data_IF_452595459286
#
_entry.id   IF_452595459286
#
_cell.length_a   1.000
_cell.length_b   1.000
_cell.length_c   1.000
_cell.angle_alpha   90.00
_cell.angle_beta   90.00
_cell.angle_gamma   90.00
#
_symmetry.space_group_name_H-M   'P 1'
#
loop_
_entity.id
_entity.type
_entity.pdbx_description
1 polymer ?
#
# COMPACT_ATOMS: atom_id res chain seq x y z
N UNK A 1 19.66 -33.90 -1.86
CA UNK A 1 18.73 -32.17 -1.83
C UNK A 1 18.27 -32.03 -0.61
N UNK A 2 18.70 -31.55 -0.17
CA UNK A 2 17.40 -31.16 1.35
C UNK A 2 16.25 -30.55 0.53
N UNK A 3 15.05 -31.05 1.70
CA UNK A 3 13.80 -30.54 1.18
C UNK A 3 13.61 -28.68 1.83
N UNK A 4 13.47 -27.98 0.63
CA UNK A 4 12.91 -26.73 1.32
C UNK A 4 11.89 -26.96 2.29
N UNK A 5 12.21 -26.04 3.76
CA UNK A 5 10.79 -26.61 4.39
C UNK A 5 9.52 -25.81 3.73
N UNK A 6 8.46 -25.98 4.43
CA UNK A 6 6.95 -26.11 3.73
C UNK A 6 7.24 -24.37 3.76
N UNK A 7 6.94 -23.21 2.64
CA UNK A 7 6.37 -22.22 2.82
C UNK A 7 5.73 -21.93 4.00
N UNK A 8 6.05 -20.62 4.51
CA UNK A 8 5.14 -20.45 5.73
C UNK A 8 3.63 -19.60 5.68
N UNK A 9 2.11 -19.83 5.71
CA UNK A 9 1.26 -20.00 5.61
C UNK A 9 1.44 -18.31 5.83
N UNK A 10 1.21 -17.50 5.31
CA UNK A 10 -0.23 -15.82 5.58
C UNK A 10 -1.21 -16.28 5.76
N UNK A 11 -1.25 -16.14 6.82
CA UNK A 11 -2.63 -15.79 8.36
C UNK A 11 -2.56 -14.61 8.07
N UNK A 12 -4.22 -14.18 8.11
CA UNK A 12 -4.22 -12.62 8.04
C UNK A 12 -4.57 -12.53 10.02
N UNK A 13 -4.85 -13.70 10.80
CA UNK A 13 -5.24 -13.02 12.18
C UNK A 13 -3.77 -13.34 12.80
N UNK A 14 -2.97 -13.96 12.70
CA UNK A 14 -1.72 -13.69 13.12
C UNK A 14 -0.86 -12.11 12.55
N UNK A 15 -0.90 -11.67 11.52
CA UNK A 15 -0.45 -10.46 10.97
C UNK A 15 -1.02 -9.07 11.51
N UNK A 16 -2.61 -9.38 12.14
CA UNK A 16 -3.17 -8.44 12.20
C UNK A 16 -2.71 -8.54 13.60
N UNK A 17 -2.55 -9.64 14.70
CA UNK A 17 -2.53 -9.16 15.93
C UNK A 17 -0.84 -8.54 16.08
N UNK A 18 0.06 -9.02 15.34
CA UNK A 18 1.28 -8.83 15.24
C UNK A 18 1.23 -6.61 14.69
N UNK A 19 0.29 -6.56 13.52
CA UNK A 19 -0.18 -5.33 13.28
C UNK A 19 -0.31 -4.30 14.43
N UNK A 20 -1.32 -4.71 15.55
CA UNK A 20 -1.72 -3.88 16.05
C UNK A 20 -0.89 -4.14 17.48
N UNK A 21 0.06 -5.09 17.58
CA UNK A 21 0.97 -5.01 18.41
C UNK A 21 1.69 -4.02 18.41
N UNK A 22 2.45 -3.42 16.95
CA UNK A 22 3.08 -2.38 16.85
C UNK A 22 2.46 -0.78 17.10
N UNK A 23 1.22 -1.00 16.73
CA UNK A 23 0.40 0.33 16.97
C UNK A 23 0.73 0.39 18.51
N UNK A 24 0.33 -0.17 19.35
CA UNK A 24 0.36 -0.47 21.02
C UNK A 24 1.49 0.02 21.75
N UNK A 25 2.70 -0.67 20.65
CA UNK A 25 3.88 -0.19 21.42
C UNK A 25 4.25 1.43 21.26
N UNK A 26 3.89 2.32 20.29
CA UNK A 26 4.03 3.13 19.89
C UNK A 26 3.01 4.14 19.53
N UNK A 27 1.93 3.88 20.52
CA UNK A 27 0.63 4.72 20.12
C UNK A 27 0.53 6.39 19.47
N UNK A 28 1.63 6.84 20.21
CA UNK A 28 1.88 8.41 20.23
C UNK A 28 2.52 8.80 18.63
N UNK A 29 3.81 7.89 18.70
CA UNK A 29 4.18 8.10 17.36
C UNK A 29 3.67 7.33 15.99
N UNK A 30 2.69 6.76 15.93
CA UNK A 30 2.27 5.92 14.87
C UNK A 30 0.92 6.91 14.77
N UNK A 31 0.71 7.58 15.69
CA UNK A 31 -0.75 8.38 15.14
C UNK A 31 -0.22 9.63 15.12
N UNK A 32 1.23 10.12 15.24
CA UNK A 32 1.60 11.26 14.51
C UNK A 32 2.18 11.13 13.12
N UNK A 33 2.87 9.68 12.89
CA UNK A 33 3.08 9.57 11.59
C UNK A 33 2.16 9.51 10.94
N UNK A 34 0.55 8.69 10.73
CA UNK A 34 -0.66 8.63 10.53
C UNK A 34 -0.69 10.08 9.99
N UNK A 35 -0.87 11.45 10.78
CA UNK A 35 -1.30 12.51 10.75
C UNK A 35 -0.46 13.41 9.99
N UNK A 36 0.37 13.08 9.70
CA UNK A 36 1.59 13.71 9.03
C UNK A 36 1.35 12.98 7.53
N UNK A 37 0.86 11.47 7.26
CA UNK A 37 0.73 11.00 6.21
C UNK A 37 -0.83 12.06 5.91
N UNK A 38 -1.69 12.16 6.74
CA UNK A 38 -2.83 12.24 5.88
C UNK A 38 -2.76 13.86 5.83
N UNK A 39 -2.08 15.40 6.56
CA UNK A 39 -1.69 16.36 6.31
C UNK A 39 -1.28 16.36 4.72
N UNK A 40 -0.12 15.14 4.70
CA UNK A 40 1.03 15.44 3.43
C UNK A 40 -0.19 15.01 2.23
N UNK A 41 -1.07 14.09 2.34
CA UNK A 41 -1.76 13.70 1.55
C UNK A 41 -2.86 14.92 1.02
N UNK A 42 -3.44 15.95 1.92
CA UNK A 42 -4.47 17.44 1.86
C UNK A 42 -3.04 18.17 1.36
N UNK A 43 -1.97 18.31 1.52
CA UNK A 43 -1.06 19.11 0.35
C UNK A 43 -0.30 18.73 -0.56
N UNK A 44 -1.00 17.49 -1.27
CA UNK A 44 -0.88 17.35 -3.13
C UNK A 44 -1.31 18.53 -3.54
N UNK A 45 -2.12 18.78 -3.63
CA UNK A 45 -3.08 19.73 -4.33
C UNK A 45 -1.62 20.79 -4.18
N UNK A 46 -0.93 20.99 -3.90
CA UNK A 46 0.64 22.15 -3.98
C UNK A 46 1.66 21.60 -3.76
N UNK A 47 1.44 19.52 -4.66
CA UNK A 47 2.68 19.32 -5.12
C UNK A 47 3.39 18.93 -3.74
N UNK A 48 3.47 19.31 -2.39
CA UNK A 48 4.26 19.23 -1.60
C UNK A 48 3.89 17.53 -0.57
N UNK A 49 2.50 17.23 -1.15
CA UNK A 49 2.40 15.99 -0.64
C UNK A 49 2.98 14.83 -1.48
N UNK A 50 2.80 14.78 -2.90
CA UNK A 50 3.85 14.60 -3.66
C UNK A 50 5.07 13.71 -3.18
N UNK A 51 5.99 14.43 -2.65
CA UNK A 51 7.78 14.38 -2.38
C UNK A 51 7.56 13.60 -0.88
N UNK A 52 6.41 14.65 -0.10
CA UNK A 52 6.21 14.41 1.11
C UNK A 52 6.24 12.91 1.46
N UNK A 53 4.55 12.62 1.34
CA UNK A 53 4.13 11.28 1.35
C UNK A 53 4.91 10.18 1.33
N UNK A 54 5.71 10.06 0.98
CA UNK A 54 6.45 8.36 0.56
C UNK A 54 7.15 8.42 1.44
N UNK A 55 7.78 9.16 1.94
CA UNK A 55 8.87 9.89 3.11
C UNK A 55 8.44 8.98 4.58
N UNK A 56 7.25 9.56 4.95
CA UNK A 56 6.42 9.54 5.87
C UNK A 56 5.91 7.92 5.98
N UNK A 57 5.46 7.21 4.47
CA UNK A 57 4.91 5.88 4.64
C UNK A 57 6.42 5.30 4.82
N UNK A 58 7.65 5.32 4.22
CA UNK A 58 8.97 5.14 4.71
C UNK A 58 9.05 5.17 6.15
N UNK A 59 9.02 6.43 6.80
CA UNK A 59 8.81 6.16 8.39
C UNK A 59 8.34 5.21 9.22
N UNK A 60 7.19 4.71 8.48
CA UNK A 60 5.91 4.00 9.10
C UNK A 60 6.55 2.85 8.88
N UNK A 61 7.52 2.18 7.66
CA UNK A 61 8.24 1.10 7.62
C UNK A 61 8.75 0.95 8.02
N UNK A 62 9.77 1.65 8.61
CA UNK A 62 11.25 1.68 9.05
C UNK A 62 10.54 1.73 10.70
N UNK A 63 9.82 2.52 11.60
CA UNK A 63 9.04 2.19 12.92
C UNK A 63 8.54 0.68 13.12
N UNK A 64 7.73 -0.19 12.02
CA UNK A 64 7.31 -0.98 12.21
C UNK A 64 8.74 -2.34 12.10
N UNK A 65 9.62 -1.87 11.24
CA UNK A 65 10.69 -2.94 11.17
C UNK A 65 11.34 -2.73 12.39
N UNK A 66 11.37 -1.52 13.17
CA UNK A 66 12.08 -1.98 14.19
C UNK A 66 11.85 -2.43 15.53
N UNK A 67 10.43 -2.07 15.46
CA UNK A 67 9.81 -2.97 16.46
C UNK A 67 9.37 -4.24 16.30
N UNK A 68 9.17 -4.97 15.18
CA UNK A 68 9.47 -6.66 14.84
C UNK A 68 10.66 -7.10 14.53
N UNK A 69 11.79 -6.22 14.54
CA UNK A 69 13.14 -6.94 14.34
C UNK A 69 13.84 -6.50 15.44
N UNK A 70 13.14 -6.33 16.62
CA UNK A 70 14.16 -5.62 17.48
C UNK A 70 15.17 -4.54 17.02
N UNK A 71 15.59 -4.22 15.85
CA UNK A 71 16.65 -3.31 15.29
C UNK A 71 16.30 -2.13 14.64
N UNK A 72 16.76 -1.05 14.89
CA UNK A 72 16.34 0.33 13.94
C UNK A 72 17.47 0.14 12.30
N UNK A 73 16.27 0.39 11.60
CA UNK A 73 17.11 0.63 10.15
C UNK A 73 17.73 1.54 10.06
N UNK A 74 18.93 1.61 9.36
CA UNK A 74 20.12 2.26 9.09
C UNK A 74 19.09 3.80 7.94
N UNK A 75 19.40 4.85 8.40
CA UNK A 75 18.83 5.60 7.70
C UNK A 75 20.27 6.08 6.58
N UNK A 76 20.15 5.68 5.13
CA UNK A 76 20.97 5.70 4.05
C UNK A 76 20.03 6.18 2.94
N UNK A 77 20.94 6.13 1.18
CA UNK A 77 21.04 6.17 0.47
C UNK A 77 18.81 5.46 -0.14
N UNK A 78 19.08 4.31 0.51
CA UNK A 78 18.62 3.30 0.48
C UNK A 78 16.64 4.17 0.46
N UNK A 79 16.42 4.94 1.07
CA UNK A 79 15.63 5.33 1.69
C UNK A 79 15.04 6.44 0.69
N UNK A 80 15.69 7.05 -0.05
CA UNK A 80 15.39 7.71 -1.20
C UNK A 80 15.07 6.89 -2.51
N UNK A 81 15.52 6.06 -2.15
CA UNK A 81 15.18 5.05 -3.52
C UNK A 81 13.58 4.29 -3.14
N UNK A 82 13.48 3.74 -2.01
CA UNK A 82 12.33 3.54 -0.95
C UNK A 82 11.54 4.40 -1.13
N UNK A 83 11.55 5.22 -0.99
CA UNK A 83 10.78 6.49 -1.15
C UNK A 83 10.40 6.71 -2.64
N UNK A 84 10.96 7.20 -3.56
CA UNK A 84 10.67 6.80 -5.26
C UNK A 84 10.15 6.06 -5.47
N UNK A 85 9.81 4.75 -5.07
CA UNK A 85 9.19 3.04 -5.27
C UNK A 85 8.01 3.54 -4.72
N UNK A 86 7.67 3.77 -3.05
CA UNK A 86 5.92 4.07 -3.05
C UNK A 86 5.81 5.25 -4.01
N UNK A 87 6.32 6.25 -4.26
CA UNK A 87 5.70 7.16 -5.16
C UNK A 87 5.20 6.47 -6.58
N UNK A 88 6.06 5.77 -6.99
CA UNK A 88 5.63 4.91 -8.32
C UNK A 88 4.62 4.03 -7.93
N UNK A 89 4.59 2.88 -6.88
CA UNK A 89 3.60 2.59 -6.98
C UNK A 89 2.34 3.15 -6.61
N UNK A 90 2.29 4.07 -5.90
CA UNK A 90 0.90 4.82 -5.68
C UNK A 90 0.63 5.41 -6.47
N UNK A 91 1.43 5.95 -7.15
CA UNK A 91 1.40 6.82 -8.87
C UNK A 91 0.66 5.89 -9.76
N UNK A 92 0.48 4.95 -9.80
CA UNK A 92 0.04 3.77 -10.54
C UNK A 92 -1.57 3.53 -10.36
N UNK A 93 -0.83 3.47 -9.18
CA UNK A 93 -2.76 3.20 -8.42
C UNK A 93 -3.69 4.47 -8.54
N UNK A 94 -2.78 5.16 -8.69
CA UNK A 94 -3.73 6.49 -8.01
C UNK A 94 -4.40 7.01 -9.95
N UNK A 95 -3.18 7.03 -10.59
CA UNK A 95 -3.23 7.21 -12.09
C UNK A 95 -4.35 6.53 -12.73
N UNK A 96 -4.57 5.05 -12.36
CA UNK A 96 -5.23 4.53 -12.62
C UNK A 96 -6.90 4.64 -12.03
N UNK A 97 -6.57 4.28 -11.23
CA UNK A 97 -8.17 4.68 -10.41
C UNK A 97 -8.90 6.14 -11.20
N UNK A 98 -7.79 6.91 -10.85
CA UNK A 98 -8.56 8.52 -11.55
C UNK A 98 -9.08 8.27 -12.84
N UNK A 99 -8.30 7.49 -14.14
CA UNK A 99 -8.43 7.53 -15.28
C UNK A 99 -9.95 6.45 -15.31
N UNK A 100 -10.00 5.93 -14.63
CA UNK A 100 -11.26 4.84 -14.47
C UNK A 100 -12.49 5.97 -14.11
N UNK A 101 -12.16 6.47 -13.11
CA UNK A 101 -12.92 7.65 -12.24
C UNK A 101 -13.57 8.54 -13.66
N UNK A 102 -12.63 8.95 -14.22
CA UNK A 102 -12.96 9.67 -15.87
C UNK A 102 -13.85 8.57 -16.90
N UNK A 103 -13.30 8.07 -16.94
CA UNK A 103 -14.00 7.39 -18.33
C UNK A 103 -15.48 6.48 -18.02
N UNK A 104 -15.71 6.19 -16.56
CA UNK A 104 -16.97 5.71 -16.14
C UNK A 104 -17.32 6.38 -15.63
N UNK A 105 -16.72 6.96 -14.56
CA UNK A 105 -17.87 7.87 -13.88
C UNK A 105 -18.84 9.01 -13.97
N UNK A 106 -19.44 9.56 -13.34
CA UNK A 106 -20.47 10.78 -14.39
C UNK A 106 -19.77 11.65 -14.73
N UNK A 107 -19.96 12.20 -15.59
CA UNK A 107 -19.15 13.13 -16.36
C UNK A 107 -19.86 14.50 -15.48
N UNK A 108 -19.37 15.71 -15.24
CA UNK A 108 -19.41 16.70 -14.22
C UNK A 108 -20.79 17.53 -14.92
N UNK A 109 -20.82 17.49 -16.08
CA UNK A 109 -22.07 18.23 -17.42
C UNK A 109 -23.46 17.42 -16.79
N UNK A 110 -23.57 16.28 -16.55
CA UNK A 110 -24.71 15.73 -16.44
C UNK A 110 -25.11 15.27 -14.88
N UNK A 111 -24.00 15.54 -14.53
CA UNK A 111 -23.98 15.76 -12.64
C UNK A 111 -24.92 16.40 -12.17
N UNK A 112 -24.38 18.11 -12.56
CA UNK A 112 -25.27 19.27 -12.48
C UNK A 112 -26.83 19.54 -13.09
N UNK A 113 -26.73 18.17 -14.25
CA UNK A 113 -27.70 18.61 -14.65
C UNK A 113 -28.85 17.54 -14.05
N UNK A 114 -28.60 16.42 -13.69
CA UNK A 114 -29.59 15.37 -13.09
C UNK A 114 -29.74 15.56 -11.98
N UNK A 115 -31.54 15.71 -12.18
CA UNK A 115 -32.13 16.35 -11.19
C UNK A 115 -32.96 14.75 -10.16
N UNK A 116 -32.30 13.97 -10.64
CA UNK A 116 -32.90 12.62 -10.10
C UNK A 116 -31.45 11.72 -9.81
N UNK A 117 -31.71 10.55 -8.74
CA UNK A 117 -30.15 10.32 -8.52
C UNK A 117 -30.47 9.06 -9.58
N UNK A 118 -29.18 8.51 -10.11
CA UNK A 118 -28.47 7.76 -10.98
C UNK A 118 -29.06 6.11 -9.92
N UNK A 119 -29.96 5.36 -11.12
CA UNK A 119 -30.44 3.86 -11.05
C UNK A 119 -29.46 3.03 -10.05
N UNK A 120 -30.01 2.43 -9.36
CA UNK A 120 -29.07 1.47 -8.67
C UNK A 120 -28.05 0.90 -9.10
N UNK A 121 -28.68 0.09 -10.19
CA UNK A 121 -27.96 -1.13 -11.13
C UNK A 121 -26.98 -0.29 -12.30
N UNK A 122 -26.93 1.35 -11.82
CA UNK A 122 -26.20 1.45 -12.88
C UNK A 122 -25.06 2.20 -11.90
N UNK A 123 -25.32 2.93 -10.96
CA UNK A 123 -24.11 3.33 -9.71
C UNK A 123 -23.38 1.96 -9.32
N UNK A 124 -24.02 1.11 -8.91
CA UNK A 124 -23.50 -0.01 -8.90
C UNK A 124 -22.47 -0.74 -10.06
N UNK A 125 -22.87 -0.61 -10.90
CA UNK A 125 -21.82 -0.95 -12.24
C UNK A 125 -20.60 -0.05 -12.42
N UNK A 126 -21.10 1.01 -12.22
CA UNK A 126 -19.85 1.98 -11.98
C UNK A 126 -19.31 1.79 -11.14
N UNK A 127 -19.17 1.87 -9.99
CA UNK A 127 -18.24 1.93 -8.72
C UNK A 127 -17.78 0.96 -8.64
N UNK A 128 -18.21 -0.37 -8.79
CA UNK A 128 -17.55 -1.90 -9.15
C UNK A 128 -16.91 -1.77 -10.31
N UNK A 129 -16.78 -1.22 -11.45
CA UNK A 129 -15.93 -1.02 -12.41
C UNK A 129 -14.65 -0.63 -12.27
N UNK A 130 -14.89 0.46 -11.43
CA UNK A 130 -13.97 1.54 -11.00
C UNK A 130 -12.85 0.78 -9.99
N UNK A 131 -14.03 -0.02 -8.73
CA UNK A 131 -13.47 -0.86 -7.76
C UNK A 131 -12.60 -1.84 -8.60
N UNK A 132 -12.75 -2.63 -9.67
CA UNK A 132 -12.32 -3.56 -10.58
C UNK A 132 -11.11 -2.95 -11.04
N UNK A 133 -11.01 -2.14 -11.53
CA UNK A 133 -9.76 -1.60 -12.02
C UNK A 133 -9.09 -1.15 -10.93
N UNK A 134 -8.94 -0.31 -9.96
CA UNK A 134 -8.16 -0.58 -8.37
C UNK A 134 -7.49 -1.55 -8.01
N UNK A 135 -8.67 -2.53 -7.76
CA UNK A 135 -8.25 -4.00 -7.58
C UNK A 135 -7.43 -4.55 -8.36
N UNK A 136 -7.34 -4.35 -9.69
CA UNK A 136 -6.42 -5.03 -10.62
C UNK A 136 -5.14 -4.44 -10.98
N UNK A 137 -5.00 -2.88 -10.80
CA UNK A 137 -3.69 -2.35 -10.16
C UNK A 137 -3.03 -2.50 -9.49
N UNK A 138 -3.71 -2.30 -7.99
CA UNK A 138 -3.25 -3.12 -6.57
C UNK A 138 -2.69 -4.80 -6.69
N UNK A 139 -3.09 -5.66 -7.63
CA UNK A 139 -2.85 -6.95 -7.87
C UNK A 139 -1.14 -6.56 -8.88
N UNK A 140 -1.24 -5.56 -9.87
CA UNK A 140 -0.47 -5.77 -10.61
C UNK A 140 0.30 -5.38 -9.83
N UNK A 141 0.97 -4.48 -8.93
CA UNK A 141 1.79 -3.89 -7.98
C UNK A 141 2.09 -5.17 -6.93
N UNK A 142 1.55 -5.61 -6.53
CA UNK A 142 1.25 -6.89 -5.53
C UNK A 142 2.55 -7.85 -5.30
N UNK A 143 3.82 -7.97 -6.29
CA UNK A 143 4.81 -8.51 -6.66
C UNK A 143 5.81 -8.06 -6.08
N UNK A 144 5.40 -6.30 -6.15
CA UNK A 144 6.39 -5.17 -5.50
C UNK A 144 6.21 -4.71 -4.30
N UNK A 145 5.23 -5.11 -3.40
CA UNK A 145 4.88 -4.76 -2.16
C UNK A 145 6.01 -4.96 -0.89
N UNK A 146 7.03 -5.67 -1.40
CA UNK A 146 8.25 -5.47 -0.31
C UNK A 146 9.12 -4.85 -0.66
N UNK A 147 9.22 -4.73 -1.69
CA UNK A 147 10.62 -3.57 -2.24
C UNK A 147 11.11 -2.62 -1.31
N UNK A 148 10.13 -1.65 -0.84
CA UNK A 148 10.51 -0.70 0.02
C UNK A 148 10.73 -1.00 1.60
N UNK A 149 10.20 -2.17 2.15
CA UNK A 149 10.76 -2.74 3.04
C UNK A 149 12.46 -3.23 3.00
N UNK A 150 12.41 -4.40 1.92
CA UNK A 150 13.77 -5.08 1.77
C UNK A 150 14.57 -3.53 1.39
N UNK A 151 14.63 -2.69 1.08
CA UNK A 151 15.51 -1.32 0.73
C UNK A 151 15.69 -0.70 1.74
N UNK A 152 14.85 -0.85 2.98
CA UNK A 152 14.99 -0.21 4.13
C UNK A 152 15.26 -0.92 5.15
N UNK A 153 15.41 -2.17 5.18
CA UNK A 153 16.03 -2.97 5.65
C UNK A 153 17.47 -3.39 5.52
N UNK A 154 17.58 -3.76 4.00
CA UNK A 154 18.62 -4.19 4.38
C UNK A 154 19.34 -3.40 2.92
N UNK A 155 19.30 -2.46 2.20
CA UNK A 155 19.36 -1.42 1.56
C UNK A 155 19.74 -1.79 -0.16
N UNK A 156 20.82 -2.00 -0.80
CA UNK A 156 20.99 -2.62 -1.91
C UNK A 156 20.47 -1.60 -3.28
N UNK A 157 20.18 -2.61 -4.55
CA UNK A 157 19.21 -1.32 -5.28
C UNK A 157 18.11 -2.09 -5.62
N UNK A 158 17.19 -0.84 -6.11
CA UNK A 158 16.23 -1.37 -6.90
C UNK A 158 15.55 -2.19 -7.29
N UNK A 159 16.64 -2.84 -8.54
CA UNK A 159 16.23 -3.95 -9.09
C UNK A 159 16.37 -4.80 -7.76
N UNK A 160 17.40 -5.78 -7.65
CA UNK A 160 17.64 -6.16 -6.31
C UNK A 160 16.78 -6.37 -5.27
N UNK A 161 16.03 -6.10 -5.03
CA UNK A 161 14.62 -5.25 -3.94
C UNK A 161 13.49 -6.16 -4.77
N UNK A 162 13.33 -5.65 -6.00
CA UNK A 162 12.19 -6.17 -6.82
C UNK A 162 12.55 -7.41 -7.00
N UNK A 163 13.56 -7.81 -7.37
CA UNK A 163 13.56 -9.18 -7.86
C UNK A 163 13.50 -9.89 -6.22
N UNK A 164 13.79 -9.63 -5.08
CA UNK A 164 13.54 -10.27 -3.70
C UNK A 164 12.37 -10.42 -3.63
N UNK A 165 11.52 -8.62 -3.56
CA UNK A 165 10.20 -9.23 -2.91
C UNK A 165 9.12 -10.21 -4.33
N UNK A 166 9.34 -9.76 -5.53
CA UNK A 166 9.05 -10.82 -6.34
C UNK A 166 8.77 -12.04 -6.38
N UNK A 167 10.34 -12.78 -5.71
CA UNK A 167 10.56 -13.98 -4.97
C UNK A 167 9.91 -14.56 -4.09
N UNK A 168 9.68 -13.49 -3.05
CA UNK A 168 8.99 -13.96 -2.11
C UNK A 168 7.20 -14.13 -2.36
N UNK A 169 6.47 -13.24 -3.13
CA UNK A 169 5.06 -13.06 -3.36
C UNK A 169 5.03 -14.54 -4.18
N UNK A 170 5.89 -15.54 -5.17
CA UNK A 170 5.79 -16.01 -5.45
C UNK A 170 6.07 -17.34 -4.79
N UNK A 171 6.69 -18.03 -3.92
CA UNK A 171 7.62 -18.27 -2.97
C UNK A 171 6.06 -18.82 -1.99
N UNK A 172 5.26 -17.41 -1.68
CA UNK A 172 4.03 -17.52 -0.97
C UNK A 172 2.73 -17.78 -1.69
N UNK A 173 2.48 -17.53 -2.63
CA UNK A 173 1.78 -17.96 -3.86
C UNK A 173 1.30 -16.52 -4.11
N UNK A 174 0.92 -16.32 -5.34
CA UNK A 174 0.34 -14.93 -6.03
C UNK A 174 -0.87 -14.76 -5.00
N UNK A 175 -2.12 -15.33 -4.85
CA UNK A 175 -3.40 -14.87 -4.46
C UNK A 175 -3.30 -14.35 -3.05
N UNK A 176 -2.62 -15.49 -2.04
CA UNK A 176 -2.51 -15.01 -0.97
C UNK A 176 -2.04 -13.07 -0.60
N UNK A 177 -0.55 -13.29 -1.52
CA UNK A 177 -0.39 -11.72 -1.81
C UNK A 177 -1.10 -10.55 -1.93
N UNK A 178 -1.84 -11.44 -3.52
CA UNK A 178 -2.76 -10.46 -3.58
C UNK A 178 -4.24 -10.55 -2.96
N UNK A 179 -4.56 -11.29 -1.70
CA UNK A 179 -5.27 -10.53 -0.41
C UNK A 179 -4.89 -9.87 0.58
N UNK A 180 -3.54 -9.85 0.75
CA UNK A 180 -2.96 -9.54 1.73
C UNK A 180 -2.73 -7.66 1.23
N UNK A 181 -2.37 -7.74 0.13
CA UNK A 181 -2.08 -6.35 -0.78
C UNK A 181 -3.51 -5.85 -0.25
N UNK A 182 -5.02 -6.36 -1.02
CA UNK A 182 -6.17 -5.71 -0.90
C UNK A 182 -6.25 -5.63 0.67
N UNK A 183 -6.33 -6.28 1.55
CA UNK A 183 -6.31 -5.81 3.38
C UNK A 183 -5.64 -4.58 3.63
N UNK A 184 -4.58 -4.83 2.90
CA UNK A 184 -3.14 -4.24 3.19
C UNK A 184 -3.80 -2.00 3.13
N UNK A 185 -4.11 -2.28 1.38
CA UNK A 185 -4.80 -0.87 1.18
C UNK A 185 -5.99 -0.76 0.95
N UNK A 186 -6.90 -1.55 0.88
CA UNK A 186 -8.52 -1.44 0.88
C UNK A 186 -8.64 -0.97 2.55
N UNK A 187 -8.44 -1.73 4.15
CA UNK A 187 -8.64 -1.63 4.99
C UNK A 187 -8.37 -0.01 5.76
N UNK A 188 -7.48 0.80 5.05
CA UNK A 188 -7.41 2.16 4.99
C UNK A 188 -8.46 3.40 4.55
N UNK A 189 -9.02 2.84 3.60
CA UNK A 189 -10.11 3.39 2.64
C UNK A 189 -11.33 3.07 2.82
N UNK A 190 -11.42 1.89 4.00
CA UNK A 190 -13.34 1.03 4.64
C UNK A 190 -13.90 2.07 5.08
N UNK A 191 -13.48 3.30 6.40
CA UNK A 191 -13.98 4.17 6.99
C UNK A 191 -14.45 5.21 5.55
N UNK A 192 -13.94 5.69 4.77
CA UNK A 192 -14.18 6.58 4.06
C UNK A 192 -14.91 6.20 3.18
N UNK A 193 -15.25 4.34 2.53
CA UNK A 193 -16.18 4.17 1.66
C UNK A 193 -17.09 4.36 2.60
N UNK A 194 -17.44 3.83 3.89
CA UNK A 194 -18.56 3.77 4.19
C UNK A 194 -19.13 4.95 4.43
N UNK A 195 -18.74 6.13 5.06
CA UNK A 195 -19.13 7.22 5.52
C UNK A 195 -19.52 7.97 3.49
N UNK A 196 -18.98 7.96 2.83
CA UNK A 196 -19.27 8.28 1.50
C UNK A 196 -20.67 7.62 1.45
N UNK A 197 -21.08 6.39 1.21
CA UNK A 197 -22.13 5.52 1.25
C UNK A 197 -23.24 5.75 1.98
N UNK A 198 -22.85 5.82 3.38
CA UNK A 198 -23.95 6.53 4.38
C UNK A 198 -24.48 7.67 3.62
N UNK A 199 -23.68 8.58 3.74
CA UNK A 199 -24.04 10.10 3.33
C UNK A 199 -24.44 10.13 2.09
N UNK A 200 -23.92 9.79 1.34
CA UNK A 200 -24.96 9.50 -0.17
C UNK A 200 -26.54 9.07 -0.09
N UNK A 201 -26.55 8.42 0.83
CA UNK A 201 -28.12 7.76 1.11
C UNK A 201 -29.05 8.35 2.17
N UNK A 202 -28.38 9.39 2.93
CA UNK A 202 -29.35 9.63 4.21
C UNK A 202 -28.86 11.43 3.89
N UNK A 203 -28.30 12.38 3.17
CA UNK A 203 -28.44 13.50 3.05
C UNK A 203 -28.31 13.56 1.46
N UNK A 204 -28.29 15.30 0.65
CA UNK A 204 -27.83 15.76 -0.16
C UNK A 204 -26.47 15.50 -0.87
N UNK A 205 -27.08 15.25 -2.01
CA UNK A 205 -25.27 14.57 -2.87
C UNK A 205 -24.27 15.79 -2.82
N UNK A 206 -24.76 17.01 -2.54
CA UNK A 206 -24.09 17.75 -2.27
C UNK A 206 -22.95 17.70 -1.23
N UNK A 207 -23.34 16.90 0.36
CA UNK A 207 -22.70 16.65 1.02
C UNK A 207 -21.52 15.34 1.22
N UNK A 208 -21.86 15.04 -0.32
CA UNK A 208 -20.81 13.53 -0.38
C UNK A 208 -19.25 13.97 -0.29
N UNK A 209 -18.96 14.87 -0.71
CA UNK A 209 -17.48 15.17 -0.47
C UNK A 209 -17.35 15.97 0.71
N UNK A 210 -18.26 16.44 1.31
CA UNK A 210 -18.46 16.45 3.40
C UNK A 210 -18.13 15.40 3.73
N UNK A 211 -18.90 14.08 3.13
CA UNK A 211 -19.22 12.58 4.39
C UNK A 211 -16.90 12.02 4.10
N UNK A 212 -16.76 11.95 2.51
CA UNK A 212 -15.03 11.44 2.76
C UNK A 212 -14.43 12.25 3.73
N UNK A 213 -14.97 13.61 4.10
CA UNK A 213 -13.86 14.24 5.54
C UNK A 213 -14.16 13.36 6.76
N UNK A 214 -15.58 13.33 6.83
CA UNK A 214 -15.88 12.15 8.06
C UNK A 214 -15.02 10.84 8.02
N UNK A 215 -14.72 10.42 7.03
CA UNK A 215 -13.30 9.47 7.54
C UNK A 215 -11.99 9.36 7.84
N UNK A 216 -11.76 10.67 7.72
CA UNK A 216 -10.60 11.15 7.78
C UNK A 216 -9.56 11.15 9.27
N UNK A 217 -10.35 11.34 10.16
CA UNK A 217 -9.71 11.19 11.80
C UNK A 217 -9.63 10.00 12.14
N UNK A 218 -9.91 8.14 11.09
CA UNK A 218 -9.60 7.54 11.27
C UNK A 218 -8.73 6.67 10.34
N UNK A 219 -8.16 7.54 9.52
CA UNK A 219 -6.77 7.67 8.55
C UNK A 219 -5.79 7.21 8.99
N UNK A 220 -5.17 8.25 10.12
CA UNK A 220 -4.05 8.17 10.66
C UNK A 220 -4.10 6.97 11.15
N UNK A 221 -5.00 6.12 11.97
CA UNK A 221 -5.06 4.10 12.60
C UNK A 221 -4.77 3.32 11.15
N UNK A 222 -5.66 4.14 10.19
CA UNK A 222 -5.93 2.73 9.46
C UNK A 222 -4.99 2.28 8.39
N UNK A 223 -3.91 3.46 7.76
CA UNK A 223 -3.13 4.01 7.34
C UNK A 223 -1.67 2.87 7.74
N UNK A 224 -0.93 3.51 8.94
CA UNK A 224 -0.30 2.35 10.00
C UNK A 224 -1.00 0.97 9.74
N UNK A 225 -1.97 0.73 10.61
CA UNK A 225 -2.08 -0.68 10.74
C UNK A 225 -2.40 -1.20 9.25
N UNK A 226 -2.53 -1.28 8.16
CA UNK A 226 -2.64 -1.52 6.42
C UNK A 226 -1.18 -1.57 6.57
N UNK A 227 -0.11 -1.16 6.77
CA UNK A 227 1.39 -1.13 6.08
C UNK A 227 1.89 -1.83 7.68
N UNK A 228 1.30 -2.05 8.58
CA UNK A 228 1.91 -2.83 9.79
C UNK A 228 1.62 -4.22 9.24
N UNK A 229 0.71 -5.13 8.26
CA UNK A 229 0.39 -6.31 7.82
C UNK A 229 1.31 -6.38 6.97
N UNK A 230 1.73 -5.39 6.04
CA UNK A 230 2.98 -6.04 4.78
C UNK A 230 4.17 -5.88 5.62
N UNK A 231 4.67 -5.25 6.64
CA UNK A 231 5.80 -5.45 7.78
C UNK A 231 5.59 -6.47 8.37
N UNK A 232 4.92 -7.16 8.80
CA UNK A 232 4.51 -8.15 9.59
C UNK A 232 4.39 -9.65 8.52
N UNK A 233 3.97 -9.63 7.35
CA UNK A 233 4.00 -10.53 6.71
C UNK A 233 6.10 -10.91 5.83
N UNK A 234 6.44 -9.67 5.73
CA UNK A 234 7.87 -9.65 5.29
C UNK A 234 8.55 -10.49 6.45
N UNK A 235 8.44 -9.67 7.43
CA UNK A 235 9.58 -10.42 8.74
C UNK A 235 9.25 -11.79 8.89
N UNK A 236 8.04 -12.29 8.71
CA UNK A 236 7.81 -14.10 8.82
C UNK A 236 8.71 -14.46 7.86
N UNK A 237 8.62 -14.01 6.54
CA UNK A 237 9.19 -14.48 5.31
C UNK A 237 10.72 -14.21 4.96
N UNK A 238 11.18 -13.01 5.83
CA UNK A 238 12.70 -12.17 5.23
C UNK A 238 13.74 -13.93 5.55
N UNK A 239 13.59 -14.43 6.31
CA UNK A 239 14.41 -15.56 6.70
C UNK A 239 14.70 -16.86 5.55
N UNK A 240 13.87 -16.65 4.60
CA UNK A 240 13.18 -17.18 2.90
C UNK A 240 14.52 -16.59 2.17
N UNK A 241 14.80 -14.98 2.39
CA UNK A 241 15.91 -14.35 1.58
C UNK A 241 16.90 -14.70 2.12
N UNK A 242 18.10 -14.68 0.79
CA UNK A 242 19.10 -14.89 1.08
C UNK A 242 19.62 -14.09 1.91
N UNK A 243 21.20 -14.24 2.46
CA UNK A 243 21.59 -13.43 3.69
C UNK A 243 21.80 -11.82 3.80
N UNK A 244 21.48 -11.15 4.71
CA UNK A 244 21.64 -9.83 4.55
C UNK A 244 22.42 -8.96 3.50
N UNK A 245 22.71 -8.19 2.97
CA UNK A 245 24.07 -8.19 2.30
C UNK A 245 25.36 -7.32 2.81
N UNK A 246 24.53 -6.83 4.02
CA UNK A 246 25.69 -6.59 4.64
C UNK A 246 26.85 -6.93 4.97
N UNK A 247 26.26 -8.67 5.02
CA UNK A 247 27.47 -9.54 4.75
C UNK A 247 28.14 -10.09 3.82
N UNK A 248 27.54 -9.53 2.58
CA UNK A 248 28.35 -9.65 0.99
C UNK A 248 28.62 -8.65 0.37
N UNK A 249 29.77 -8.21 -0.28
CA UNK A 249 30.58 -7.38 -1.32
C UNK A 249 29.88 -8.61 -2.09
N UNK A 250 28.45 -8.25 -3.12
CA UNK A 250 28.12 -8.73 -4.58
C UNK A 250 27.30 -7.97 -5.93
N UNK A 251 28.19 -7.85 -6.46
CA UNK A 251 27.71 -6.62 -7.81
C UNK A 251 26.19 -6.53 -8.05
N UNK A 252 25.94 -5.36 -9.01
CA UNK A 252 24.59 -5.25 -9.80
C UNK A 252 24.06 -6.52 -10.28
N UNK A 253 22.35 -6.53 -9.83
CA UNK A 253 21.79 -7.69 -10.79
C UNK A 253 21.83 -7.48 -12.21
N UNK A 254 21.72 -8.57 -13.02
CA UNK A 254 22.17 -8.22 -15.22
C UNK A 254 20.05 -7.55 -15.11
N UNK A 255 20.40 -6.01 -15.85
CA UNK A 255 19.45 -5.62 -16.34
C UNK A 255 18.00 -6.55 -17.05
N UNK A 256 18.76 -7.58 -17.70
CA UNK A 256 17.50 -8.41 -18.54
C UNK A 256 16.47 -9.22 -17.90
N UNK A 257 17.11 -9.43 -16.98
CA UNK A 257 16.76 -10.43 -15.71
C UNK A 257 15.46 -9.73 -15.15
N UNK A 258 15.59 -8.31 -14.83
CA UNK A 258 14.71 -7.78 -14.16
C UNK A 258 13.81 -7.02 -14.85
N UNK A 259 14.10 -7.13 -16.57
CA UNK A 259 12.95 -6.29 -18.09
C UNK A 259 12.26 -7.66 -17.87
N UNK A 260 12.37 -9.16 -17.57
CA UNK A 260 12.00 -10.23 -17.84
C UNK A 260 10.84 -10.59 -17.07
N UNK A 261 11.12 -10.36 -15.58
CA UNK A 261 10.07 -10.31 -14.30
C UNK A 261 9.16 -9.53 -14.74
N UNK A 262 9.76 -8.31 -14.56
CA UNK A 262 8.39 -7.40 -14.66
C UNK A 262 7.08 -7.53 -16.13
N UNK A 263 8.32 -8.09 -17.06
CA UNK A 263 7.21 -8.68 -18.22
C UNK A 263 6.11 -10.31 -17.95
N UNK A 264 6.95 -10.80 -16.81
CA UNK A 264 6.20 -12.11 -16.27
C UNK A 264 5.25 -12.11 -15.59
N UNK A 265 5.17 -10.67 -14.64
CA UNK A 265 3.99 -10.13 -13.33
C UNK A 265 3.29 -9.38 -14.67
#
# INVERSE_FOLDING_TARGET
MVPLPAPARVELGPLIARSWYVVRAHPVVVAALGVAVLFSFASMLFGIGVVVTPWFVCEIFALQLAVLTGRPPERSFAWVRAAGFVLGMTGVVVAATWIAALAIGPDVSTADAASNPLPWPEATRRVASIAAVTGLTVGFIAPFQYTPLILIERGGTVGSAVLESAWLVRRGGLARHWLLAFAAHLLPLVPALVAAVVVARTFERAATPLSVLAGLPLLPFSIPLGQGLLAAAYVERRTELAEPRWTRREGKPPRPLVALLVALV
#
